data_IF_109970649561
#
_entry.id   IF_109970649561
#
_cell.length_a   1.000
_cell.length_b   1.000
_cell.length_c   1.000
_cell.angle_alpha   90.00
_cell.angle_beta   90.00
_cell.angle_gamma   90.00
#
_symmetry.space_group_name_H-M   'P 1'
#
loop_
_entity.id
_entity.type
_entity.pdbx_description
1 polymer ?
#
# COMPACT_ATOMS: atom_id res chain seq x y z
N UNK A 1 -37.53 9.90 -15.64
CA UNK A 1 -37.37 8.48 -16.09
C UNK A 1 -35.62 8.35 -15.27
N UNK A 2 -35.66 7.27 -14.39
CA UNK A 2 -34.57 7.28 -13.94
C UNK A 2 -33.37 6.73 -14.70
N UNK A 3 -31.97 6.90 -15.35
CA UNK A 3 -31.25 6.23 -15.74
C UNK A 3 -31.05 4.66 -15.07
N UNK A 4 -31.17 3.68 -15.80
CA UNK A 4 -30.87 2.26 -15.59
C UNK A 4 -29.38 2.18 -15.62
N UNK A 5 -28.57 2.08 -13.96
CA UNK A 5 -27.41 1.53 -14.15
C UNK A 5 -27.33 0.01 -14.65
N UNK A 6 -26.22 -0.05 -15.80
CA UNK A 6 -25.85 -0.77 -16.53
C UNK A 6 -25.34 -1.72 -15.09
N UNK A 7 -26.13 -3.06 -15.07
CA UNK A 7 -25.77 -4.27 -14.05
C UNK A 7 -24.44 -4.91 -14.91
N UNK A 8 -23.25 -4.97 -14.65
CA UNK A 8 -22.05 -5.38 -15.00
C UNK A 8 -22.25 -6.58 -14.75
N UNK A 9 -22.32 -7.24 -15.57
CA UNK A 9 -21.96 -9.25 -15.66
C UNK A 9 -21.17 -9.53 -15.10
N UNK A 10 -20.39 -10.69 -14.31
CA UNK A 10 -19.35 -10.72 -13.84
C UNK A 10 -19.00 -11.87 -14.59
N UNK A 11 -19.78 -12.32 -15.60
CA UNK A 11 -19.41 -13.53 -16.42
C UNK A 11 -18.34 -13.60 -17.62
N UNK A 12 -18.32 -11.99 -17.85
CA UNK A 12 -17.52 -11.47 -19.03
C UNK A 12 -16.12 -10.84 -18.95
N UNK A 13 -15.34 -11.53 -17.92
CA UNK A 13 -13.96 -11.08 -17.50
C UNK A 13 -13.34 -11.98 -18.65
N UNK A 14 -12.72 -11.71 -19.19
CA UNK A 14 -11.44 -12.08 -20.52
C UNK A 14 -10.61 -13.08 -19.28
N UNK A 15 -10.33 -14.18 -19.95
CA UNK A 15 -9.16 -15.15 -18.75
C UNK A 15 -7.99 -14.02 -18.91
N UNK A 16 -7.72 -14.00 -17.23
CA UNK A 16 -6.40 -13.35 -16.94
C UNK A 16 -5.41 -13.79 -17.52
N UNK A 17 -4.55 -12.68 -18.28
CA UNK A 17 -3.61 -12.86 -18.96
C UNK A 17 -2.42 -12.93 -17.59
N UNK A 18 -1.83 -14.34 -17.41
CA UNK A 18 -0.68 -14.25 -16.71
C UNK A 18 0.29 -13.64 -16.44
N UNK A 19 0.95 -13.38 -17.84
CA UNK A 19 2.39 -13.01 -17.97
C UNK A 19 2.07 -11.06 -17.44
N UNK A 20 0.62 -10.63 -18.29
CA UNK A 20 0.20 -9.23 -17.64
C UNK A 20 0.37 -9.38 -16.22
N UNK A 21 -0.32 -10.06 -15.64
CA UNK A 21 -0.45 -10.23 -13.94
C UNK A 21 1.32 -10.48 -13.44
N UNK A 22 1.50 -11.20 -13.59
CA UNK A 22 3.34 -11.23 -13.39
C UNK A 22 4.27 -10.20 -13.72
N UNK A 23 4.25 -9.70 -14.48
CA UNK A 23 4.50 -7.92 -14.75
C UNK A 23 4.23 -7.20 -13.94
N UNK A 24 3.15 -7.62 -13.18
CA UNK A 24 2.65 -6.25 -12.40
C UNK A 24 2.86 -6.42 -11.17
N UNK A 25 3.01 -7.83 -10.93
CA UNK A 25 3.21 -8.34 -9.44
C UNK A 25 4.67 -8.07 -9.51
N UNK A 26 5.86 -8.06 -10.23
CA UNK A 26 7.12 -7.68 -10.75
C UNK A 26 7.59 -6.07 -10.42
N UNK A 27 6.62 -5.42 -10.90
CA UNK A 27 6.72 -3.88 -10.71
C UNK A 27 6.44 -3.68 -9.03
N UNK A 28 5.00 -3.80 -8.64
CA UNK A 28 5.32 -3.74 -7.37
C UNK A 28 6.01 -4.06 -6.68
N UNK A 29 6.80 -5.06 -6.95
CA UNK A 29 7.67 -6.02 -5.87
C UNK A 29 8.90 -4.76 -5.96
N UNK A 30 9.35 -4.43 -7.15
CA UNK A 30 10.51 -3.76 -7.30
C UNK A 30 10.20 -2.11 -6.47
N UNK A 31 9.23 -1.39 -6.33
CA UNK A 31 8.78 -0.18 -5.76
C UNK A 31 8.73 -0.47 -4.36
N UNK A 32 8.29 -1.37 -4.19
CA UNK A 32 8.40 -2.25 -2.45
C UNK A 32 9.57 -1.69 -2.13
N UNK A 33 10.55 -2.64 -2.67
CA UNK A 33 11.95 -2.81 -2.71
C UNK A 33 13.11 -1.55 -2.14
N UNK A 34 12.69 -1.05 -3.47
CA UNK A 34 13.44 0.29 -3.56
C UNK A 34 12.94 1.21 -2.48
N UNK A 35 11.41 1.37 -2.05
CA UNK A 35 11.04 2.26 -0.67
C UNK A 35 11.51 1.32 0.60
N UNK A 36 12.12 0.31 0.55
CA UNK A 36 12.31 -0.24 1.58
C UNK A 36 13.88 -0.07 1.89
N UNK A 37 14.57 0.24 0.98
CA UNK A 37 15.97 0.39 0.99
C UNK A 37 16.26 2.02 1.52
N UNK A 38 15.02 2.70 1.58
CA UNK A 38 15.24 4.32 1.87
C UNK A 38 14.56 4.61 3.38
N UNK A 39 14.25 3.25 4.32
CA UNK A 39 13.73 3.16 5.61
C UNK A 39 14.65 2.78 6.42
N UNK A 40 15.63 2.83 7.35
CA UNK A 40 16.86 3.22 7.82
C UNK A 40 16.50 2.61 8.89
N UNK A 41 15.80 3.15 9.93
CA UNK A 41 15.23 3.24 11.00
C UNK A 41 14.17 4.46 11.73
N UNK A 42 13.25 4.17 12.37
CA UNK A 42 12.30 5.17 12.45
C UNK A 42 12.30 4.77 14.48
N UNK A 43 12.32 6.03 14.96
CA UNK A 43 12.48 6.27 16.58
C UNK A 43 10.93 6.17 16.58
N UNK A 44 10.43 5.13 17.30
CA UNK A 44 8.58 4.63 18.13
C UNK A 44 9.09 5.19 19.51
N UNK A 45 9.71 5.42 20.47
CA UNK A 45 9.53 5.54 21.55
C UNK A 45 10.52 6.88 21.71
N UNK A 46 10.26 7.70 22.53
CA UNK A 46 11.90 8.44 22.79
C UNK A 46 11.55 8.33 24.62
N UNK A 47 12.64 7.46 25.37
CA UNK A 47 12.84 6.95 26.02
C UNK A 47 12.99 8.17 27.09
N UNK A 48 13.14 9.27 27.06
CA UNK A 48 13.46 10.96 28.04
C UNK A 48 11.83 11.24 28.24
N UNK A 49 10.53 10.29 27.90
CA UNK A 49 9.56 10.30 28.00
C UNK A 49 9.10 9.26 29.15
N UNK A 50 9.58 8.43 29.63
CA UNK A 50 8.93 7.74 30.27
C UNK A 50 8.90 7.79 32.00
N UNK A 51 8.31 7.68 32.93
CA UNK A 51 7.24 6.54 32.76
C UNK A 51 5.73 7.39 32.40
N UNK A 52 5.96 8.65 32.43
CA UNK A 52 4.81 9.45 32.00
C UNK A 52 4.27 9.69 30.44
N UNK A 53 4.99 9.02 29.39
CA UNK A 53 5.00 9.86 27.98
C UNK A 53 5.46 8.35 27.51
N UNK A 54 4.52 7.45 26.50
CA UNK A 54 3.21 8.38 25.83
C UNK A 54 2.11 7.88 26.56
N UNK A 55 1.09 8.25 26.40
CA UNK A 55 -0.65 7.95 25.88
C UNK A 55 -1.03 8.69 24.64
N UNK A 56 -0.45 8.68 23.66
CA UNK A 56 -0.98 8.75 21.92
C UNK A 56 -1.12 7.62 21.84
N UNK A 57 -3.08 7.36 21.83
CA UNK A 57 -3.40 6.15 20.74
C UNK A 57 -2.58 5.40 20.27
N UNK A 58 -2.09 3.99 21.28
CA UNK A 58 -1.98 2.82 21.07
C UNK A 58 -2.15 2.17 19.58
N UNK A 59 -1.85 2.82 18.69
CA UNK A 59 -1.83 2.42 17.35
C UNK A 59 -0.89 1.18 16.82
N UNK A 60 -1.43 -0.05 16.59
CA UNK A 60 -0.43 -1.44 17.16
C UNK A 60 0.66 -0.66 15.63
N UNK A 61 1.90 -1.28 16.21
CA UNK A 61 3.70 -0.73 15.98
C UNK A 61 3.33 -1.39 14.29
N UNK A 62 2.37 -2.54 13.60
CA UNK A 62 2.16 -2.83 12.61
C UNK A 62 1.43 -1.55 11.56
N UNK A 63 0.79 -0.99 12.08
CA UNK A 63 -0.22 0.25 11.79
C UNK A 63 0.77 1.33 11.29
N UNK A 64 1.79 1.99 12.35
CA UNK A 64 3.08 2.91 11.81
C UNK A 64 3.69 2.72 11.11
N UNK A 65 4.12 1.37 10.81
CA UNK A 65 4.90 0.40 9.47
C UNK A 65 4.08 0.54 8.15
N UNK A 66 2.96 0.31 8.31
CA UNK A 66 1.96 0.42 7.20
C UNK A 66 2.04 1.61 7.29
N UNK A 67 1.71 2.49 7.67
CA UNK A 67 1.80 4.11 7.62
C UNK A 67 3.23 4.55 6.38
N UNK A 68 4.28 4.05 7.49
CA UNK A 68 5.30 4.69 6.78
C UNK A 68 5.88 4.04 5.42
N UNK A 69 5.58 3.19 5.07
CA UNK A 69 5.46 2.18 3.63
C UNK A 69 4.75 3.34 3.02
N UNK A 70 3.60 3.52 2.89
CA UNK A 70 2.72 4.20 2.04
C UNK A 70 3.18 5.58 2.08
N UNK A 71 3.98 6.10 3.15
CA UNK A 71 4.56 7.52 2.84
C UNK A 71 6.15 7.84 1.96
N UNK A 72 6.60 6.68 2.29
CA UNK A 72 7.74 6.24 1.46
C UNK A 72 7.26 6.04 0.03
N UNK A 73 6.46 5.31 -0.14
CA UNK A 73 5.94 4.67 -1.83
C UNK A 73 5.30 6.23 -2.39
N UNK A 74 4.45 7.24 -1.62
CA UNK A 74 4.00 8.32 -1.61
C UNK A 74 5.03 9.93 -2.14
N UNK A 75 6.50 9.58 -1.48
CA UNK A 75 7.69 10.31 -1.37
C UNK A 75 8.24 9.82 -2.99
N UNK A 76 8.55 8.61 -2.99
CA UNK A 76 9.54 8.23 -3.94
C UNK A 76 8.52 7.68 -5.52
N UNK A 77 7.03 8.05 -5.23
CA UNK A 77 6.60 7.11 -6.62
C UNK A 77 7.13 7.46 -8.14
N UNK A 78 7.63 8.96 -8.16
CA UNK A 78 8.19 9.10 -9.70
C UNK A 78 9.56 8.57 -9.96
N UNK A 79 10.39 7.82 -9.31
CA UNK A 79 11.50 7.07 -9.24
C UNK A 79 11.44 5.54 -9.18
N UNK A 80 9.87 5.37 -8.82
CA UNK A 80 8.80 4.34 -9.19
C UNK A 80 8.37 3.85 -10.30
N UNK A 81 8.37 4.86 -10.81
CA UNK A 81 7.16 5.05 -12.17
C UNK A 81 6.33 4.90 -12.10
N UNK A 82 5.58 5.49 -10.78
CA UNK A 82 4.07 5.56 -10.19
C UNK A 82 3.25 6.82 -10.11
N UNK A 83 2.44 7.13 -11.01
CA UNK A 83 1.76 7.92 -10.73
C UNK A 83 0.67 8.19 -9.75
N UNK A 84 -0.23 8.09 -9.06
CA UNK A 84 -0.81 8.05 -7.68
C UNK A 84 -0.97 6.97 -6.82
N UNK A 85 -0.71 7.55 -5.69
CA UNK A 85 -0.45 6.49 -4.47
C UNK A 85 -1.87 6.81 -4.12
N UNK A 86 -3.00 6.04 -3.84
CA UNK A 86 -4.47 6.71 -3.43
C UNK A 86 -4.51 5.46 -1.98
N UNK A 87 -5.62 6.18 -1.40
CA UNK A 87 -5.77 5.70 0.08
C UNK A 87 -7.21 4.75 -0.28
N UNK A 88 -7.50 3.67 0.40
CA UNK A 88 -8.67 2.92 0.23
C UNK A 88 -9.59 3.61 0.39
N UNK A 89 -11.03 3.50 -0.17
CA UNK A 89 -12.01 4.06 -0.52
C UNK A 89 -12.70 4.67 1.36
N UNK A 90 -12.54 3.16 1.84
CA UNK A 90 -13.33 3.28 3.31
C UNK A 90 -12.14 2.04 4.03
N UNK A 91 -12.04 2.86 5.66
CA UNK A 91 -11.44 1.87 6.71
C UNK A 91 -11.77 0.63 6.88
N UNK A 92 -12.29 -0.29 5.94
CA UNK A 92 -12.71 -1.38 6.16
C UNK A 92 -12.24 -2.22 4.45
N UNK A 93 -11.70 -1.42 3.92
CA UNK A 93 -10.45 -2.17 3.01
C UNK A 93 -9.48 -2.89 3.15
N UNK A 94 -9.65 -3.99 2.70
CA UNK A 94 -7.98 -5.18 3.09
C UNK A 94 -6.87 -4.97 2.75
N UNK A 95 -6.83 -3.27 1.79
CA UNK A 95 -5.23 -2.49 1.25
C UNK A 95 -5.03 -1.60 1.70
N UNK A 96 -3.70 -1.47 1.85
CA UNK A 96 -3.28 0.31 2.66
C UNK A 96 -3.14 1.02 1.48
N UNK A 97 -2.53 0.96 0.21
CA UNK A 97 -3.06 2.06 -0.68
C UNK A 97 -3.46 0.99 -2.51
N UNK A 98 -3.46 2.20 -3.03
CA UNK A 98 -3.64 1.56 -4.35
C UNK A 98 -2.58 2.23 -5.49
N UNK A 99 -2.10 1.43 -6.03
CA UNK A 99 -0.53 2.44 -7.15
C UNK A 99 -1.18 2.00 -8.65
N UNK A 100 -1.35 3.29 -9.13
CA UNK A 100 -1.33 3.66 -10.67
C UNK A 100 -0.21 4.03 -11.16
N UNK A 101 0.54 3.10 -12.54
CA UNK A 101 1.78 3.49 -12.79
C UNK A 101 1.58 3.97 -13.95
N UNK A 102 2.56 4.60 -14.44
CA UNK A 102 2.44 5.83 -15.62
C UNK A 102 1.99 4.89 -17.06
N UNK A 103 2.31 3.71 -17.27
CA UNK A 103 1.96 3.39 -18.57
C UNK A 103 1.32 2.06 -18.21
N UNK A 104 0.44 1.89 -17.40
CA UNK A 104 -0.66 0.83 -16.93
C UNK A 104 -1.85 1.38 -16.91
N UNK A 105 -3.11 0.91 -17.39
CA UNK A 105 -4.15 1.47 -17.10
C UNK A 105 -4.56 0.61 -15.54
N UNK A 106 -4.08 -0.38 -15.03
CA UNK A 106 -4.26 -1.47 -14.03
C UNK A 106 -4.09 -0.72 -12.67
N UNK A 107 -5.12 -0.87 -11.91
CA UNK A 107 -4.55 -0.49 -10.58
C UNK A 107 -3.69 -1.86 -9.63
N UNK A 108 -3.59 -1.57 -8.91
CA UNK A 108 -2.50 -2.68 -8.06
C UNK A 108 -2.72 -2.32 -6.43
N UNK A 109 -3.78 -3.37 -5.69
CA UNK A 109 -4.12 -2.97 -4.39
C UNK A 109 -2.96 -3.65 -3.56
N UNK A 110 -2.50 -3.02 -2.59
CA UNK A 110 -1.37 -3.37 -1.92
C UNK A 110 -1.61 -3.48 -0.78
N UNK A 111 -1.66 -4.67 0.28
CA UNK A 111 -1.87 -4.44 1.68
C UNK A 111 -0.35 -5.09 2.08
N UNK A 112 0.37 -4.32 3.16
CA UNK A 112 1.35 -4.76 3.93
C UNK A 112 1.06 -4.75 5.60
N UNK A 113 2.10 -6.13 5.38
CA UNK A 113 1.49 -6.79 6.37
C UNK A 113 2.77 -7.08 6.90
N UNK A 114 2.95 -6.77 8.93
CA UNK A 114 4.51 -6.92 9.80
C UNK A 114 4.11 -8.23 10.24
N UNK A 115 4.51 -9.10 10.72
CA UNK A 115 4.89 -10.29 11.35
C UNK A 115 5.72 -10.04 12.38
N UNK A 116 6.11 -10.50 13.81
CA UNK A 116 7.16 -10.66 14.27
C UNK A 116 8.26 -11.46 14.04
N UNK A 117 9.46 -11.68 13.28
CA UNK A 117 10.50 -12.24 13.34
C UNK A 117 10.76 -12.30 14.27
N UNK A 118 11.09 -13.94 15.15
CA UNK A 118 11.98 -14.41 15.78
C UNK A 118 13.50 -14.56 15.37
N UNK A 119 14.16 -13.82 15.36
CA UNK A 119 15.94 -13.85 15.12
C UNK A 119 16.73 -14.35 16.06
#
# INVERSE_FOLDING_TARGET
MSPQSARINPERRPPYDFDQVNKGVERTRLAIQYVMAKIDAFKLLDESLVPEGLKQIARSMSWLVEQIVVQNIRKHKDACGITSVDDPPHGLAQYDCVLHFKDDPQEYLVNIKTSLSIT
#
